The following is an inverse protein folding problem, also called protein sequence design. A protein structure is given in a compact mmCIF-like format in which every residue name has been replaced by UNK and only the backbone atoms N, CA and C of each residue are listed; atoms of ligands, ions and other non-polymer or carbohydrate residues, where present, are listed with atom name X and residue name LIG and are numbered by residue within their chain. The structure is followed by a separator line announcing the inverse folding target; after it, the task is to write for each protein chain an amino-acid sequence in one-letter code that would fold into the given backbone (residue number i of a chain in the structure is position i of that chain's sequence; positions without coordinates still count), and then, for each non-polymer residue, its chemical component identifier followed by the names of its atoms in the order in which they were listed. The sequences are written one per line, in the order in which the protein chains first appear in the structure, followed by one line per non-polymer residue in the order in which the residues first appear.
data_IF_281033015756
#
_entry.id   IF_281033015756
#
_cell.length_a   1.000
_cell.length_b   1.000
_cell.length_c   1.000
_cell.angle_alpha   90.00
_cell.angle_beta   90.00
_cell.angle_gamma   90.00
#
_symmetry.space_group_name_H-M   'P 1'
#
loop_
_entity.id
_entity.type
_entity.pdbx_description
1 polymer ?
#
# COMPACT_ATOMS: atom_id res chain seq x y z
N UNK A 1 2.95 -1.88 14.33
CA UNK A 1 3.69 -2.39 12.85
C UNK A 1 1.90 -2.34 12.44
N UNK A 2 2.37 -1.64 10.87
CA UNK A 2 1.44 -1.50 9.92
C UNK A 2 0.85 -2.37 9.13
N UNK A 3 -0.37 -2.69 8.43
CA UNK A 3 -0.33 -3.77 6.51
C UNK A 3 -0.84 -2.95 6.26
N UNK A 4 -0.95 -3.13 4.81
CA UNK A 4 -1.83 -2.60 3.83
C UNK A 4 -3.16 -2.39 3.93
N UNK A 5 -3.48 -3.77 4.55
CA UNK A 5 -5.32 -3.37 4.55
C UNK A 5 -5.68 -2.57 5.81
N UNK A 6 -5.03 -2.14 6.29
CA UNK A 6 -5.06 -0.72 7.75
C UNK A 6 -5.48 0.24 7.19
N UNK A 7 -5.48 0.62 5.89
CA UNK A 7 -4.93 2.11 5.09
C UNK A 7 -6.40 2.21 3.77
N UNK A 8 -6.48 1.07 3.48
CA UNK A 8 -7.03 0.28 2.21
C UNK A 8 -8.68 1.33 2.58
N UNK A 9 -9.63 2.14 1.84
CA UNK A 9 -10.56 2.71 1.59
C UNK A 9 -10.84 3.85 2.82
N UNK A 10 -9.25 4.15 3.47
CA UNK A 10 -9.22 5.30 4.80
C UNK A 10 -9.52 6.66 3.61
N UNK A 11 -10.19 7.33 4.38
CA UNK A 11 -10.39 8.54 3.93
C UNK A 11 -9.07 9.59 3.54
N UNK A 12 -9.28 10.55 2.56
CA UNK A 12 -7.95 11.49 2.37
C UNK A 12 -8.72 13.01 2.74
N UNK A 13 -8.09 14.02 3.38
CA UNK A 13 -8.53 15.61 3.23
C UNK A 13 -7.30 16.58 3.31
N UNK A 14 -7.33 17.49 2.86
CA UNK A 14 -6.17 18.24 2.33
C UNK A 14 -6.40 18.89 4.07
N UNK A 15 -5.22 20.35 4.21
CA UNK A 15 -5.30 21.10 5.35
C UNK A 15 -6.68 22.35 5.23
N UNK A 16 -7.62 22.12 4.57
CA UNK A 16 -8.30 22.96 4.86
C UNK A 16 -9.84 22.05 5.14
N UNK A 17 -9.76 20.71 5.32
CA UNK A 17 -10.76 19.79 5.75
C UNK A 17 -11.10 19.04 4.68
N UNK A 18 -10.78 19.00 3.49
CA UNK A 18 -11.60 19.38 2.04
C UNK A 18 -11.58 17.70 2.03
N UNK A 19 -12.56 16.91 1.98
CA UNK A 19 -12.89 15.44 1.15
C UNK A 19 -11.99 15.41 0.03
N UNK A 20 -10.80 14.86 -0.26
CA UNK A 20 -10.20 13.91 -1.63
C UNK A 20 -10.60 12.99 -2.57
N UNK A 21 -11.01 11.97 -1.23
CA UNK A 21 -11.00 10.82 -1.75
C UNK A 21 -10.43 9.96 -0.78
N UNK A 22 -10.43 8.30 -1.09
CA UNK A 22 -10.25 7.34 -0.16
C UNK A 22 -8.96 6.31 -1.03
N UNK A 23 -8.05 5.64 0.23
CA UNK A 23 -6.70 5.29 0.06
C UNK A 23 -7.56 3.81 -0.89
N UNK A 24 -6.86 3.57 -2.21
CA UNK A 24 -7.11 2.72 -2.86
C UNK A 24 -6.06 1.64 -2.96
N UNK A 25 -4.86 1.97 -2.88
CA UNK A 25 -3.29 1.12 -2.47
C UNK A 25 -2.58 2.03 -1.81
N UNK A 26 -1.39 1.07 -2.29
CA UNK A 26 0.03 1.75 -1.22
C UNK A 26 0.90 1.76 -2.14
N UNK A 27 1.57 2.21 -2.10
CA UNK A 27 2.96 2.94 -3.01
C UNK A 27 4.06 2.20 -2.35
N UNK A 28 5.38 1.54 -2.92
CA UNK A 28 6.47 0.56 -2.67
C UNK A 28 7.53 0.85 -3.71
N UNK A 29 8.59 0.88 -2.82
CA UNK A 29 10.08 0.94 -3.46
C UNK A 29 10.78 -0.33 -2.31
N UNK A 30 10.92 -1.27 -3.43
CA UNK A 30 11.77 -2.27 -2.56
C UNK A 30 13.79 -1.62 -2.75
N UNK A 31 13.34 -1.01 -3.77
CA UNK A 31 15.28 -0.91 -3.30
C UNK A 31 15.75 -0.05 -2.32
N UNK A 32 14.46 0.92 -1.74
CA UNK A 32 14.94 1.41 -0.62
C UNK A 32 13.76 0.54 0.47
N UNK A 33 13.65 -0.33 0.08
CA UNK A 33 12.64 -1.00 1.26
C UNK A 33 11.56 0.16 2.17
N UNK A 34 11.07 0.44 1.29
CA UNK A 34 9.60 1.27 2.24
C UNK A 34 8.48 1.86 1.36
N UNK A 35 7.46 1.70 2.08
CA UNK A 35 6.40 2.56 1.74
C UNK A 35 6.74 4.04 1.13
N UNK A 36 6.56 4.03 0.02
CA UNK A 36 6.26 5.42 -0.41
C UNK A 36 5.15 6.56 -0.15
N UNK A 37 4.04 5.95 0.05
CA UNK A 37 2.49 6.89 0.33
C UNK A 37 1.45 5.95 -0.15
N UNK A 38 0.61 6.32 -1.11
CA UNK A 38 -0.53 5.82 -1.28
C UNK A 38 -1.34 6.45 -2.34
N UNK A 39 -1.86 5.46 -3.19
CA UNK A 39 -2.51 5.63 -4.25
C UNK A 39 -4.18 5.75 -3.83
N UNK A 40 -5.12 6.92 -4.58
CA UNK A 40 -5.49 7.69 -3.64
C UNK A 40 -7.07 7.37 -5.07
N UNK A 41 -8.10 7.11 -4.80
CA UNK A 41 -9.98 7.67 -6.01
C UNK A 41 -10.04 8.58 -5.36
N UNK A 42 -10.20 9.54 -6.34
CA UNK A 42 -11.06 10.92 -5.84
C UNK A 42 -12.65 10.36 -5.75
N UNK A 43 -13.56 10.99 -4.94
CA UNK A 43 -14.58 10.82 -4.53
C UNK A 43 -15.77 11.46 -5.77
N UNK A 44 -14.95 12.31 -6.83
CA UNK A 44 -15.55 12.82 -7.71
C UNK A 44 -15.01 11.51 -9.08
N UNK A 45 -16.71 11.51 -9.80
CA UNK A 45 -16.23 10.30 -10.51
C UNK A 45 -15.86 9.85 -11.98
N UNK A 46 -15.34 11.41 -12.23
CA UNK A 46 -14.57 11.78 -13.69
C UNK A 46 -12.86 12.15 -13.52
N UNK A 47 -12.66 12.25 -12.45
CA UNK A 47 -11.28 12.52 -12.07
C UNK A 47 -9.96 11.47 -12.15
N UNK A 48 -9.49 11.04 -12.58
CA UNK A 48 -8.39 10.33 -12.49
C UNK A 48 -7.65 10.32 -11.09
N UNK A 49 -7.59 9.08 -10.68
CA UNK A 49 -6.57 8.88 -9.46
C UNK A 49 -5.18 9.64 -9.19
N UNK A 50 -4.81 9.80 -7.73
CA UNK A 50 -3.57 10.98 -7.75
C UNK A 50 -3.14 9.55 -6.44
N UNK A 51 -1.76 10.42 -6.27
CA UNK A 51 -0.67 10.15 -5.00
C UNK A 51 -1.12 11.07 -3.90
N UNK A 52 -0.47 10.14 -2.84
CA UNK A 52 0.16 11.24 -1.64
C UNK A 52 1.36 10.30 -1.50
N UNK A 53 2.34 10.96 -1.46
CA UNK A 53 4.15 10.87 -0.64
C UNK A 53 4.01 10.70 1.06
N UNK A 54 4.61 10.37 1.18
CA UNK A 54 4.84 10.09 2.92
C UNK A 54 5.28 10.92 3.78
N UNK A 55 6.26 11.98 2.85
CA UNK A 55 6.44 13.64 3.18
C UNK A 55 5.46 14.30 3.54
N UNK A 56 4.16 14.22 2.96
CA UNK A 56 3.30 15.22 2.47
C UNK A 56 2.22 14.65 3.26
N UNK A 57 2.23 13.52 4.08
CA UNK A 57 1.05 13.25 5.57
C UNK A 57 1.53 14.09 6.70
N UNK A 58 0.53 14.36 6.96
CA UNK A 58 0.58 15.21 8.42
C UNK A 58 0.48 14.40 9.59
N UNK A 59 -0.49 13.73 9.03
CA UNK A 59 -1.13 12.98 10.35
C UNK A 59 -2.17 11.80 9.56
N UNK A 60 -2.40 10.65 10.96
CA UNK A 60 -2.83 9.93 10.17
C UNK A 60 -3.86 9.13 11.14
N UNK A 61 -4.95 8.82 10.97
CA UNK A 61 -5.91 7.77 11.85
C UNK A 61 -7.49 7.34 11.13
N UNK A 62 -7.96 7.98 11.19
CA UNK A 62 -9.19 7.22 11.12
C UNK A 62 -9.71 8.28 9.35
N UNK A 63 -8.41 9.20 8.93
CA UNK A 63 -8.32 9.75 7.61
C UNK A 63 -6.79 10.00 7.70
N UNK A 64 -6.33 10.18 6.58
CA UNK A 64 -5.79 11.18 6.60
C UNK A 64 -5.39 12.18 6.12
N UNK A 65 -4.81 13.21 6.78
CA UNK A 65 -4.55 14.83 6.37
C UNK A 65 -3.30 15.11 5.59
N UNK A 66 -3.25 15.27 4.97
CA UNK A 66 -2.31 15.53 3.53
C UNK A 66 -1.79 17.09 3.19
N UNK A 67 -0.82 17.40 2.86
CA UNK A 67 -0.43 19.54 2.58
C UNK A 67 -0.49 19.11 0.98
N UNK A 68 -0.28 18.03 0.27
CA UNK A 68 -0.24 18.14 -1.47
C UNK A 68 -0.56 16.70 -1.70
N UNK A 69 -0.92 16.64 -3.26
CA UNK A 69 -1.32 15.05 -3.94
C UNK A 69 -0.01 15.24 -5.20
N UNK A 70 0.57 14.43 -5.46
CA UNK A 70 1.26 13.87 -6.53
C UNK A 70 0.27 13.32 -7.98
N UNK A 71 0.78 13.48 -9.02
CA UNK A 71 0.69 12.20 -10.14
C UNK A 71 1.44 11.79 -10.72
N UNK A 72 2.86 11.79 -9.85
CA UNK A 72 4.08 10.51 -10.54
C UNK A 72 3.83 9.23 -10.34
N UNK A 73 4.13 8.81 -11.57
CA UNK A 73 3.70 7.24 -11.43
C UNK A 73 4.91 6.36 -10.42
N UNK A 74 3.89 5.38 -9.19
CA UNK A 74 5.11 5.21 -8.45
C UNK A 74 4.38 3.69 -8.61
N UNK A 75 4.70 2.20 -8.36
CA UNK A 75 4.89 1.01 -8.28
C UNK A 75 3.72 0.58 -7.00
N UNK A 76 2.98 0.52 -7.64
CA UNK A 76 1.35 0.03 -6.47
C UNK A 76 1.80 -1.30 -6.11
N UNK A 77 1.67 -1.72 -4.90
CA UNK A 77 1.30 -2.97 -4.19
C UNK A 77 0.67 -3.67 -4.67
N UNK A 78 -0.63 -3.53 -4.92
CA UNK A 78 -1.58 -4.78 -6.26
C UNK A 78 -0.85 -5.36 -7.39
N UNK A 79 -0.01 -5.13 -7.99
CA UNK A 79 1.66 -5.37 -9.46
C UNK A 79 2.07 -6.48 -8.62
N UNK A 80 2.15 -6.78 -7.43
CA UNK A 80 3.04 -7.68 -6.80
C UNK A 80 1.68 -8.95 -5.85
N UNK A 81 0.88 -8.39 -5.78
CA UNK A 81 -0.50 -8.65 -5.06
C UNK A 81 -0.20 -10.55 -6.20
N UNK A 82 -0.81 -11.37 -5.25
CA UNK A 82 -0.68 -13.05 -5.90
C UNK A 82 0.60 -13.11 -6.40
N UNK A 83 1.58 -12.83 -6.56
CA UNK A 83 2.79 -13.17 -7.19
C UNK A 83 3.16 -14.28 -6.29
N UNK A 84 3.96 -15.68 -7.05
CA UNK A 84 4.45 -16.93 -6.22
C UNK A 84 5.35 -16.04 -5.22
N UNK A 85 5.51 -16.71 -3.81
CA UNK A 85 7.04 -16.46 -3.38
C UNK A 85 7.41 -17.86 -3.09
N UNK A 86 8.77 -18.18 -3.62
CA UNK A 86 9.53 -19.38 -3.89
C UNK A 86 10.76 -18.85 -2.77
N UNK A 87 10.97 -20.13 -2.02
CA UNK A 87 12.05 -20.31 -1.27
C UNK A 87 13.76 -20.04 -2.16
N UNK A 88 15.01 -20.39 -1.29
CA UNK A 88 15.93 -20.56 -1.98
C UNK A 88 16.18 -21.62 -2.60
N UNK A 89 15.90 -22.62 -2.53
CA UNK A 89 15.05 -24.10 -3.61
C UNK A 89 14.34 -23.45 -4.50
N UNK A 90 13.45 -22.89 -4.53
CA UNK A 90 12.64 -23.01 -5.60
C UNK A 90 11.12 -23.96 -5.26
N UNK A 91 11.04 -23.91 -4.04
CA UNK A 91 9.81 -24.31 -3.21
C UNK A 91 8.44 -23.87 -3.14
N UNK A 92 7.57 -23.39 -3.98
CA UNK A 92 6.59 -22.30 -3.34
C UNK A 92 5.85 -22.24 -2.01
N UNK A 93 6.34 -21.48 -1.55
CA UNK A 93 5.54 -21.06 -0.41
C UNK A 93 4.61 -20.81 -0.09
N UNK A 94 4.24 -20.09 -1.45
CA UNK A 94 2.79 -19.38 -1.27
C UNK A 94 2.46 -18.24 -1.89
N UNK A 95 1.49 -17.29 -2.07
CA UNK A 95 1.63 -16.15 -2.81
C UNK A 95 1.40 -14.97 -1.83
N UNK A 96 2.18 -14.24 -2.08
CA UNK A 96 2.07 -12.73 -1.44
C UNK A 96 0.89 -11.78 -1.58
N UNK A 97 0.38 -11.69 -0.38
CA UNK A 97 -1.12 -11.67 0.34
C UNK A 97 -0.98 -9.90 0.89
N UNK A 98 0.10 -9.44 1.74
CA UNK A 98 0.02 -8.36 2.42
C UNK A 98 1.91 -7.86 2.38
N UNK A 99 1.48 -6.53 2.37
CA UNK A 99 2.83 -6.18 3.48
C UNK A 99 2.65 -5.80 4.63
N UNK A 100 4.39 -5.81 5.71
CA UNK A 100 4.47 -5.08 6.76
C UNK A 100 4.95 -4.20 6.98
N UNK A 101 4.70 -3.12 7.40
CA UNK A 101 6.15 -1.74 7.57
C UNK A 101 5.70 -0.78 8.57
N UNK A 102 6.82 -0.39 9.61
CA UNK A 102 7.01 0.39 9.92
C UNK A 102 6.12 2.15 10.50
N UNK A 103 5.27 1.75 11.40
CA UNK A 103 4.34 3.02 11.54
C UNK A 103 5.18 4.44 11.54
N UNK A 104 6.25 4.55 12.10
CA UNK A 104 7.18 5.74 12.54
C UNK A 104 7.83 6.05 11.09
N UNK A 105 8.75 4.71 9.98
CA UNK A 105 9.72 4.77 9.64
C UNK A 105 9.06 4.87 8.45
N UNK A 106 7.57 4.03 7.84
CA UNK A 106 7.31 3.42 6.69
C UNK A 106 8.42 2.45 5.38
N UNK A 107 9.48 2.00 6.69
CA UNK A 107 9.83 0.81 6.44
C UNK A 107 9.75 -0.53 6.13
N UNK A 108 9.55 -1.10 5.07
CA UNK A 108 9.36 -1.92 4.76
C UNK A 108 9.86 -3.25 5.75
N UNK A 109 8.52 -4.39 6.53
CA UNK A 109 9.57 -5.11 7.30
C UNK A 109 8.99 -6.72 7.56
N UNK A 110 8.39 -7.02 5.86
CA UNK A 110 8.26 -8.37 5.61
C UNK A 110 6.81 -7.89 4.94
N UNK A 111 6.77 -9.26 4.02
CA UNK A 111 5.48 -9.81 3.28
C UNK A 111 4.54 -10.60 4.06
N UNK A 112 3.24 -10.72 3.82
CA UNK A 112 2.68 -11.84 4.44
C UNK A 112 2.04 -12.89 3.39
N UNK A 113 2.32 -14.14 3.90
CA UNK A 113 2.17 -14.95 2.37
C UNK A 113 0.74 -15.75 2.54
N UNK A 114 0.36 -15.36 1.92
CA UNK A 114 -1.13 -16.42 1.87
C UNK A 114 -0.89 -17.88 1.56
N UNK A 115 -0.58 -19.21 1.97
CA UNK A 115 -0.40 -20.21 1.82
C UNK A 115 -1.53 -20.76 1.40
N UNK A 116 -1.67 -21.60 -0.21
CA UNK A 116 -2.66 -22.19 -0.49
C UNK A 116 -2.86 -23.68 0.39
N UNK A 117 -3.59 -24.11 0.98
CA UNK A 117 -3.73 -25.64 1.42
C UNK A 117 -3.50 -26.80 0.20
N UNK A 118 -2.25 -26.16 -0.72
CA UNK A 118 -1.93 -27.59 -1.39
C UNK A 118 -1.02 -28.22 -1.18
N UNK A 119 -1.29 -29.32 0.42
CA UNK A 119 -0.59 -29.92 0.64
C UNK A 119 -0.91 -31.65 0.13
N UNK A 120 -0.63 -31.92 -1.35
CA UNK A 120 -0.84 -33.30 -1.78
C UNK A 120 -1.54 -33.18 -2.51
N UNK A 121 -1.14 -33.37 -3.84
CA UNK A 121 -1.37 -33.81 -5.16
C UNK A 121 -0.40 -34.66 -5.94
N UNK A 122 0.78 -35.56 -5.74
CA UNK A 122 1.68 -35.94 -6.48
C UNK A 122 1.88 -37.29 -5.81
#
# INVERSE_FOLDING_TARGET
MLKSRDFIYMDVIDINGKNLGYVKDILINFNKKEVTGFKVNPYKFISKGFNILKEDIIYYNTKILVTKTSKENQISFSELRNMYVLDKHSNILGMVNDIIFCEKTFELKGISIKCGTIAGIF
#
